data_IF_407567416922
#
_entry.id   IF_407567416922
#
_cell.length_a   1.000
_cell.length_b   1.000
_cell.length_c   1.000
_cell.angle_alpha   90.00
_cell.angle_beta   90.00
_cell.angle_gamma   90.00
#
_symmetry.space_group_name_H-M   'P 1'
#
loop_
_entity.id
_entity.type
_entity.pdbx_description
1 polymer ?
#
# COMPACT_ATOMS: atom_id res chain seq x y z
N UNK A 1 12.15 -3.37 12.20
CA UNK A 1 11.20 -3.43 13.73
C UNK A 1 11.80 -4.15 14.53
N UNK A 2 11.95 -2.91 15.94
CA UNK A 2 12.52 -3.97 16.83
C UNK A 2 11.89 -5.19 16.93
N UNK A 3 10.78 -5.55 17.43
CA UNK A 3 9.44 -6.27 17.53
C UNK A 3 10.04 -7.87 16.49
N UNK A 4 10.51 -7.46 14.90
CA UNK A 4 10.34 -8.92 14.02
C UNK A 4 11.74 -9.05 14.29
N UNK A 5 13.16 -8.22 14.72
CA UNK A 5 14.43 -8.80 15.37
C UNK A 5 14.34 -9.52 16.37
N UNK A 6 13.44 -9.14 17.63
CA UNK A 6 13.67 -9.68 18.95
C UNK A 6 12.47 -11.28 18.70
N UNK A 7 11.47 -11.29 17.72
CA UNK A 7 11.08 -12.62 17.35
C UNK A 7 11.80 -13.55 16.38
N UNK A 8 12.93 -12.67 15.69
CA UNK A 8 13.49 -13.54 15.01
C UNK A 8 13.04 -14.02 13.82
N UNK A 9 11.85 -13.00 13.33
CA UNK A 9 11.24 -13.27 12.04
C UNK A 9 11.77 -12.37 11.06
N UNK A 10 12.80 -11.78 11.06
CA UNK A 10 13.53 -11.46 10.05
C UNK A 10 14.00 -11.45 8.40
N UNK A 11 13.80 -12.45 8.76
CA UNK A 11 14.44 -13.64 7.40
C UNK A 11 12.67 -14.28 6.92
N UNK A 12 12.09 -14.66 7.39
CA UNK A 12 10.77 -14.36 7.12
C UNK A 12 9.90 -14.19 6.32
N UNK A 13 10.07 -12.35 6.43
CA UNK A 13 9.83 -11.73 5.89
C UNK A 13 10.23 -11.19 4.64
N UNK A 14 9.49 -10.75 3.68
CA UNK A 14 9.31 -10.85 2.20
C UNK A 14 10.58 -9.13 2.47
N UNK A 15 11.14 -9.06 0.87
CA UNK A 15 12.08 -7.56 1.16
C UNK A 15 10.89 -6.69 0.87
N UNK A 16 11.12 -5.33 1.59
CA UNK A 16 10.63 -4.11 1.90
C UNK A 16 10.53 -3.62 0.21
N UNK A 17 9.37 -3.14 -0.22
CA UNK A 17 9.55 -2.55 -1.53
C UNK A 17 8.70 -1.07 -1.54
N UNK A 18 8.63 0.06 -2.46
CA UNK A 18 8.09 1.17 -2.50
C UNK A 18 6.41 0.63 -2.99
N UNK A 19 5.53 1.41 -2.12
CA UNK A 19 4.11 1.24 -3.07
C UNK A 19 4.30 1.85 -4.09
N UNK A 20 3.73 1.34 -5.63
CA UNK A 20 3.53 1.16 -6.84
C UNK A 20 4.95 0.87 -7.47
N UNK A 21 6.24 0.89 -6.62
CA UNK A 21 7.88 0.08 -7.57
C UNK A 21 7.06 -1.09 -8.43
N UNK A 22 7.58 -1.54 -9.40
CA UNK A 22 7.60 -2.51 -10.25
C UNK A 22 8.51 -3.47 -9.50
N UNK A 23 8.16 -4.56 -9.26
CA UNK A 23 8.90 -5.85 -8.69
C UNK A 23 9.19 -6.77 -9.31
N UNK A 24 8.33 -6.99 -11.09
CA UNK A 24 8.16 -8.13 -11.67
C UNK A 24 7.30 -7.83 -12.97
N UNK A 25 7.47 -9.14 -14.11
CA UNK A 25 6.46 -8.94 -15.23
C UNK A 25 6.23 -10.38 -15.26
N UNK A 26 4.94 -9.81 -16.09
CA UNK A 26 3.87 -11.19 -16.31
C UNK A 26 3.49 -11.39 -17.96
N UNK A 27 3.81 -11.96 -18.50
CA UNK A 27 3.36 -12.65 -20.09
C UNK A 27 2.53 -12.90 -20.51
N UNK A 28 0.86 -12.54 -20.75
CA UNK A 28 -0.13 -13.43 -21.13
C UNK A 28 -0.16 -13.63 -22.49
N UNK A 29 0.47 -14.96 -22.85
CA UNK A 29 0.20 -15.71 -23.95
C UNK A 29 1.04 -14.99 -25.01
N UNK A 30 1.37 -15.28 -26.38
CA UNK A 30 2.45 -15.45 -27.10
C UNK A 30 2.49 -14.25 -27.92
N UNK A 31 1.45 -13.11 -28.05
CA UNK A 31 1.76 -12.03 -28.49
C UNK A 31 1.51 -10.79 -27.63
N UNK A 32 1.51 -10.74 -26.70
CA UNK A 32 1.07 -9.76 -25.41
C UNK A 32 2.43 -8.84 -24.91
N UNK A 33 2.59 -8.14 -25.25
CA UNK A 33 3.73 -7.61 -24.47
C UNK A 33 3.53 -7.82 -22.39
N UNK A 34 4.91 -8.12 -22.76
CA UNK A 34 4.78 -8.06 -20.47
C UNK A 34 4.61 -7.01 -19.90
N UNK A 35 3.78 -7.62 -18.99
CA UNK A 35 2.79 -6.59 -17.88
C UNK A 35 3.22 -6.52 -16.62
N UNK A 36 3.60 -5.11 -16.41
CA UNK A 36 4.61 -4.67 -15.42
C UNK A 36 3.73 -5.18 -13.86
N UNK A 37 3.76 -5.78 -12.94
CA UNK A 37 3.55 -6.35 -11.45
C UNK A 37 3.77 -5.14 -10.62
N UNK A 38 3.06 -4.42 -9.94
CA UNK A 38 3.62 -3.81 -8.99
C UNK A 38 3.32 -3.42 -7.71
N UNK A 39 3.92 -3.56 -6.91
CA UNK A 39 4.40 -3.47 -5.53
C UNK A 39 2.70 -3.55 -4.93
N UNK A 40 1.96 -2.48 -5.24
CA UNK A 40 0.44 -2.41 -4.74
C UNK A 40 0.66 -1.51 -3.35
N UNK A 41 -0.30 -1.25 -2.92
CA UNK A 41 -0.59 -0.77 -1.57
C UNK A 41 -1.62 -1.26 -0.61
N UNK A 42 -1.92 -1.39 0.81
CA UNK A 42 -3.08 -1.68 1.68
C UNK A 42 -4.28 -0.78 0.85
N UNK A 43 -5.08 -1.75 1.25
CA UNK A 43 -6.77 -1.19 0.80
C UNK A 43 -6.67 -0.01 1.45
N UNK A 44 -6.74 0.13 2.57
CA UNK A 44 -7.24 1.68 3.34
C UNK A 44 -6.73 2.54 2.98
N UNK A 45 -5.42 2.78 2.65
CA UNK A 45 -4.34 3.39 1.85
C UNK A 45 -4.33 3.50 0.56
N UNK A 46 -5.07 2.74 0.13
CA UNK A 46 -5.49 3.21 -1.72
C UNK A 46 -6.21 4.40 -1.88
N UNK A 47 -7.48 3.70 -0.53
CA UNK A 47 -8.67 4.66 -0.63
C UNK A 47 -7.80 6.24 0.09
N UNK A 48 -7.45 6.12 0.77
CA UNK A 48 -6.70 7.52 1.55
C UNK A 48 -5.71 8.21 0.73
N UNK A 49 -5.17 7.69 -0.84
CA UNK A 49 -4.29 8.17 -1.57
C UNK A 49 -5.40 8.65 -3.17
N UNK A 50 -6.29 8.21 -2.89
CA UNK A 50 -7.56 8.48 -4.25
C UNK A 50 -8.34 9.60 -3.62
N UNK A 51 -8.47 10.28 -2.28
CA UNK A 51 -8.60 11.40 -1.67
C UNK A 51 -7.52 12.69 -1.67
N UNK A 52 -6.58 12.02 -1.55
CA UNK A 52 -4.96 13.06 -1.34
C UNK A 52 -4.91 13.36 -2.69
N UNK A 53 -4.61 12.02 -3.92
CA UNK A 53 -4.14 13.11 -4.72
C UNK A 53 -5.09 14.10 -5.67
N UNK A 54 -6.56 14.34 -5.03
CA UNK A 54 -7.37 15.33 -5.89
C UNK A 54 -7.15 16.78 -4.89
N UNK A 55 -5.70 16.93 -4.23
CA UNK A 55 -5.34 18.74 -3.54
C UNK A 55 -6.21 18.98 -2.77
N UNK A 56 -6.95 18.53 -1.93
CA UNK A 56 -7.79 19.28 -1.48
C UNK A 56 -7.37 19.68 -0.12
N UNK A 57 -5.92 19.90 0.36
CA UNK A 57 -5.23 20.37 1.39
C UNK A 57 -5.33 19.29 2.24
N UNK A 58 -5.16 19.38 3.65
CA UNK A 58 -5.31 18.33 5.09
C UNK A 58 -6.51 17.60 4.76
N UNK A 59 -6.32 16.30 5.14
CA UNK A 59 -7.87 15.15 4.73
C UNK A 59 -7.55 14.55 5.87
N UNK A 60 -9.06 14.06 6.52
CA UNK A 60 -9.22 13.14 7.40
C UNK A 60 -10.20 12.30 6.28
N UNK A 61 -9.35 10.96 6.07
CA UNK A 61 -10.73 9.88 5.33
C UNK A 61 -11.47 9.41 6.43
N UNK A 62 -12.87 9.30 6.54
CA UNK A 62 -13.93 8.67 7.25
C UNK A 62 -14.37 7.58 6.22
N UNK A 63 -13.95 6.08 6.23
CA UNK A 63 -14.81 5.25 5.54
C UNK A 63 -15.88 4.22 6.27
N UNK A 64 -16.81 4.18 5.61
CA UNK A 64 -18.19 3.45 6.45
C UNK A 64 -18.47 2.39 5.69
N UNK A 65 -19.01 1.14 6.19
CA UNK A 65 -19.57 0.07 5.68
C UNK A 65 -19.74 -0.99 7.46
N UNK A 66 -19.74 -2.01 6.77
CA UNK A 66 -19.68 -2.58 8.54
C UNK A 66 -19.07 -2.25 9.63
N UNK A 67 -17.86 -1.69 8.97
CA UNK A 67 -16.83 -0.72 10.22
C UNK A 67 -16.97 0.49 9.84
N UNK A 68 -16.31 1.47 10.36
CA UNK A 68 -16.06 2.74 10.57
C UNK A 68 -14.96 2.95 10.82
N UNK A 69 -13.56 3.19 9.72
CA UNK A 69 -12.41 3.24 9.74
C UNK A 69 -12.11 4.90 9.33
N UNK A 70 -11.10 5.73 10.14
CA UNK A 70 -11.03 6.98 10.59
C UNK A 70 -9.50 7.21 10.20
N UNK A 71 -8.89 7.79 9.39
CA UNK A 71 -7.46 7.84 8.85
C UNK A 71 -7.67 9.56 8.68
N UNK A 72 -6.31 9.77 9.90
CA UNK A 72 -5.92 10.94 9.37
C UNK A 72 -4.50 10.94 9.64
N UNK A 73 -3.52 11.64 8.79
CA UNK A 73 -2.69 11.30 8.43
C UNK A 73 -1.60 12.69 9.28
N UNK A 74 -2.35 13.23 9.99
CA UNK A 74 -1.95 14.76 10.60
C UNK A 74 -2.47 14.55 12.04
N UNK A 75 -2.72 13.42 12.29
CA UNK A 75 -2.69 13.15 13.92
C UNK A 75 -1.23 13.40 14.50
N UNK A 76 -1.43 13.83 15.26
CA UNK A 76 0.29 13.55 16.71
C UNK A 76 0.05 12.22 16.90
N UNK A 77 1.20 11.41 16.62
CA UNK A 77 1.15 9.98 17.07
C UNK A 77 2.40 10.52 18.82
#
# INVERSE_FOLDING_TARGET
>A
SSLVDAEGWRGQMPAFERAGAVIGEQRFGGATPPIAIHNGVHDSNAALHAYRRQQLGPVTVVSTGTWVVVLNPDCPL
#
